data_IF_338861577680
#
_entry.id   IF_338861577680
#
_cell.length_a   1.000
_cell.length_b   1.000
_cell.length_c   1.000
_cell.angle_alpha   90.00
_cell.angle_beta   90.00
_cell.angle_gamma   90.00
#
_symmetry.space_group_name_H-M   'P 1'
#
loop_
_entity.id
_entity.type
_entity.pdbx_description
1 polymer ?
#
# COMPACT_ATOMS: atom_id res chain seq x y z
N UNK A 1 -18.37 -0.30 4.39
CA UNK A 1 -16.92 -1.02 4.49
C UNK A 1 -15.58 -0.49 4.01
N UNK A 2 -15.95 -0.33 2.63
CA UNK A 2 -14.80 -0.07 1.46
C UNK A 2 -14.36 1.31 1.82
N UNK A 3 -15.06 2.11 2.20
CA UNK A 3 -14.88 3.36 2.28
C UNK A 3 -14.09 3.88 3.81
N UNK A 4 -13.70 3.04 5.06
CA UNK A 4 -13.03 3.18 5.64
C UNK A 4 -11.91 2.75 5.63
N UNK A 5 -11.11 1.82 5.06
CA UNK A 5 -10.23 0.70 4.81
C UNK A 5 -9.18 2.03 4.16
N UNK A 6 -7.52 2.04 4.18
CA UNK A 6 -6.95 2.67 4.02
C UNK A 6 -5.70 3.67 4.17
N UNK A 7 -6.52 4.43 5.90
CA UNK A 7 -5.67 5.29 5.70
C UNK A 7 -5.18 5.22 7.58
N UNK A 8 -5.27 3.87 7.88
CA UNK A 8 -4.44 2.84 9.30
C UNK A 8 -5.73 2.23 9.67
N UNK A 9 -4.73 1.67 10.48
CA UNK A 9 -5.77 1.26 11.27
C UNK A 9 -6.28 2.05 12.86
N UNK A 10 -6.03 3.39 13.23
CA UNK A 10 -6.32 4.50 14.33
C UNK A 10 -7.52 4.70 12.99
N UNK A 11 -7.47 5.59 11.81
CA UNK A 11 -8.23 6.10 11.57
C UNK A 11 -10.07 4.95 11.28
N UNK A 12 -9.21 4.08 10.84
CA UNK A 12 -10.26 2.56 10.48
C UNK A 12 -11.33 2.54 11.90
N UNK A 13 -10.89 2.52 12.99
CA UNK A 13 -10.95 2.42 14.39
C UNK A 13 -12.11 3.66 14.58
N UNK A 14 -11.79 5.28 14.21
CA UNK A 14 -12.05 6.04 14.14
C UNK A 14 -13.79 6.31 13.80
N UNK A 15 -13.74 5.93 12.44
CA UNK A 15 -15.04 5.75 11.44
C UNK A 15 -15.61 4.66 11.85
N UNK A 16 -15.03 3.70 12.45
CA UNK A 16 -15.36 2.52 12.90
C UNK A 16 -16.87 2.41 14.38
N UNK A 17 -16.14 3.43 15.41
CA UNK A 17 -17.25 3.34 16.43
C UNK A 17 -17.98 4.67 16.30
N UNK A 18 -19.30 4.40 16.57
CA UNK A 18 -20.05 5.47 16.04
C UNK A 18 -20.28 6.62 16.89
N UNK A 19 -19.94 6.42 18.48
CA UNK A 19 -20.10 7.33 18.92
C UNK A 19 -18.51 7.76 19.74
N UNK A 20 -18.30 9.06 20.22
CA UNK A 20 -17.16 9.83 20.83
C UNK A 20 -17.09 9.01 22.39
N UNK A 21 -15.68 8.50 22.85
CA UNK A 21 -14.90 7.53 23.60
C UNK A 21 -14.10 7.95 24.24
N UNK A 22 -13.78 8.03 25.32
CA UNK A 22 -12.55 8.39 25.96
C UNK A 22 -11.23 8.12 25.50
N UNK A 23 -10.23 8.28 25.37
CA UNK A 23 -9.03 8.78 24.85
C UNK A 23 -8.46 7.61 24.75
N UNK A 24 -8.90 7.03 26.38
CA UNK A 24 -7.99 5.38 26.74
C UNK A 24 -8.70 4.55 26.37
N UNK A 25 -9.95 4.75 26.09
CA UNK A 25 -10.70 3.38 25.71
C UNK A 25 -10.80 3.27 24.45
N UNK A 26 -10.42 4.31 23.33
CA UNK A 26 -10.12 4.35 21.89
C UNK A 26 -8.43 3.66 21.99
N UNK A 27 -7.61 3.94 23.16
CA UNK A 27 -6.44 2.85 22.68
C UNK A 27 -6.42 1.67 23.04
N UNK A 28 -7.19 1.02 23.81
CA UNK A 28 -7.36 -0.12 24.28
C UNK A 28 -8.40 -0.92 23.04
N UNK A 29 -9.07 -0.36 22.86
CA UNK A 29 -10.13 -1.15 21.55
C UNK A 29 -8.86 -0.97 20.01
N UNK A 30 -7.85 0.23 20.15
CA UNK A 30 -7.29 0.13 19.11
C UNK A 30 -6.12 -0.87 19.13
N UNK A 31 -5.37 -1.06 20.21
CA UNK A 31 -4.59 -2.15 20.69
C UNK A 31 -5.42 -3.87 20.71
N UNK A 32 -6.24 -3.75 20.64
CA UNK A 32 -7.18 -5.45 21.17
C UNK A 32 -7.11 -5.20 19.85
N UNK A 33 -7.74 -4.12 18.40
CA UNK A 33 -7.82 -4.63 16.67
C UNK A 33 -6.73 -4.71 16.30
N UNK A 34 -5.07 -4.23 17.00
CA UNK A 34 -4.00 -4.75 16.13
C UNK A 34 -3.57 -6.06 16.21
N UNK A 35 -3.64 -6.60 17.87
CA UNK A 35 -3.10 -7.64 18.05
C UNK A 35 -4.20 -9.09 17.55
N UNK A 36 -5.58 -8.72 17.01
CA UNK A 36 -6.57 -9.54 16.64
C UNK A 36 -5.93 -9.90 15.13
N UNK A 37 -6.05 -8.60 14.56
CA UNK A 37 -5.29 -8.44 12.97
C UNK A 37 -4.31 -8.79 12.88
N UNK A 38 -3.47 -8.70 13.61
CA UNK A 38 -1.49 -9.63 13.78
C UNK A 38 -2.00 -10.55 13.44
N UNK A 39 -2.84 -11.26 14.23
CA UNK A 39 -3.31 -13.00 14.59
C UNK A 39 -3.90 -13.28 13.03
N UNK A 40 -4.75 -12.48 12.53
CA UNK A 40 -6.17 -12.70 11.69
C UNK A 40 -5.39 -12.40 10.03
N UNK A 41 -4.61 -11.51 9.87
CA UNK A 41 -4.19 -10.72 8.27
C UNK A 41 -4.25 -11.60 7.13
N UNK A 42 -3.50 -13.13 7.80
CA UNK A 42 -3.46 -13.80 6.46
C UNK A 42 -4.49 -15.10 6.13
N UNK A 43 -5.77 -15.20 6.68
CA UNK A 43 -6.68 -16.05 6.67
C UNK A 43 -7.51 -16.44 5.26
N UNK A 44 -7.25 -15.38 4.85
CA UNK A 44 -7.81 -15.08 2.94
C UNK A 44 -7.23 -14.11 2.81
N UNK A 45 -5.82 -13.64 2.61
CA UNK A 45 -5.21 -12.98 1.89
C UNK A 45 -4.25 -13.44 0.61
N UNK A 46 -4.48 -13.39 -0.37
CA UNK A 46 -3.48 -13.49 -1.36
C UNK A 46 -3.29 -12.92 -2.00
N UNK A 47 -2.04 -12.59 -2.95
CA UNK A 47 -1.63 -11.48 -3.99
C UNK A 47 -2.94 -11.57 -5.29
N UNK A 48 -3.13 -10.23 -5.61
CA UNK A 48 -4.32 -10.40 -6.72
C UNK A 48 -3.57 -11.46 -8.38
N UNK A 49 -4.28 -12.23 -8.86
CA UNK A 49 -4.20 -12.65 -9.95
C UNK A 49 -3.25 -12.21 -11.27
N UNK A 50 -1.98 -12.65 -11.23
CA UNK A 50 -1.12 -12.08 -12.54
C UNK A 50 0.12 -11.16 -11.61
N UNK A 51 -0.35 -10.81 -10.48
CA UNK A 51 0.81 -10.31 -9.79
C UNK A 51 1.97 -11.03 -9.41
N UNK A 52 2.18 -12.29 -8.77
CA UNK A 52 3.27 -12.89 -8.46
C UNK A 52 4.53 -13.08 -10.10
N UNK A 53 3.50 -13.38 -11.49
CA UNK A 53 4.25 -13.43 -13.05
C UNK A 53 4.55 -11.98 -12.98
N UNK A 54 3.93 -10.72 -12.99
CA UNK A 54 4.56 -9.27 -12.87
C UNK A 54 5.47 -9.64 -12.64
N UNK A 55 5.98 -9.33 -10.99
CA UNK A 55 6.91 -9.52 -10.00
C UNK A 55 8.14 -10.18 -10.69
N UNK A 56 7.68 -11.18 -11.41
CA UNK A 56 8.89 -12.52 -11.32
C UNK A 56 9.48 -11.63 -12.81
N UNK A 57 8.57 -11.29 -13.67
CA UNK A 57 9.36 -11.10 -15.01
C UNK A 57 9.93 -9.41 -15.09
N UNK A 58 9.79 -8.70 -13.25
CA UNK A 58 10.27 -7.49 -13.36
C UNK A 58 11.77 -7.70 -12.85
N UNK A 59 11.61 -9.23 -11.80
CA UNK A 59 13.10 -9.30 -11.13
C UNK A 59 13.95 -9.76 -12.09
N UNK A 60 13.47 -10.88 -13.33
CA UNK A 60 14.10 -10.78 -14.37
C UNK A 60 15.35 -10.09 -15.35
N UNK A 61 14.33 -8.90 -15.26
CA UNK A 61 14.76 -7.62 -16.01
C UNK A 61 15.79 -6.43 -15.00
N UNK A 62 15.60 -7.06 -13.69
CA UNK A 62 16.54 -6.38 -12.88
C UNK A 62 16.01 -5.37 -12.25
N UNK A 63 15.11 -4.87 -12.20
CA UNK A 63 13.82 -3.99 -11.77
C UNK A 63 13.95 -3.97 -10.11
N UNK A 64 14.32 -3.74 -9.54
CA UNK A 64 14.19 -3.34 -7.85
C UNK A 64 12.70 -3.25 -7.63
N UNK A 65 12.18 -3.38 -6.58
CA UNK A 65 10.73 -3.71 -6.07
C UNK A 65 10.49 -3.75 -4.58
N UNK A 66 9.75 -2.90 -3.90
CA UNK A 66 9.32 -2.57 -2.43
C UNK A 66 7.83 -2.80 -2.28
N UNK A 67 7.29 -2.74 -1.47
CA UNK A 67 6.19 -2.52 -0.36
C UNK A 67 6.31 -1.39 0.38
N UNK A 68 5.86 -0.22 0.27
CA UNK A 68 5.03 0.76 0.83
C UNK A 68 2.85 0.55 1.81
N UNK A 69 3.23 0.71 2.54
CA UNK A 69 1.67 -0.04 3.21
C UNK A 69 1.23 1.22 4.11
N UNK A 70 -0.01 1.83 4.55
CA UNK A 70 -0.19 2.00 5.92
C UNK A 70 -1.26 1.06 6.77
N UNK A 71 -0.80 -0.46 6.71
CA UNK A 71 -0.93 -1.30 7.68
C UNK A 71 0.41 -1.09 8.67
N UNK A 72 0.01 -1.59 9.41
CA UNK A 72 1.26 -1.92 11.12
C UNK A 72 2.54 -2.75 10.17
N UNK A 73 3.75 -2.25 10.61
CA UNK A 73 4.89 -2.91 9.64
C UNK A 73 5.32 -3.88 9.92
N UNK A 74 5.05 -4.64 11.11
CA UNK A 74 4.85 -5.69 11.41
C UNK A 74 4.25 -6.95 10.95
N UNK A 75 3.45 -5.91 10.33
CA UNK A 75 2.18 -7.00 9.45
C UNK A 75 2.41 -6.98 8.20
N UNK A 76 2.90 -5.47 7.89
CA UNK A 76 3.40 -5.32 6.19
C UNK A 76 4.61 -6.18 5.44
N UNK A 77 5.75 -6.47 6.70
CA UNK A 77 6.96 -7.64 6.44
C UNK A 77 6.46 -8.44 6.68
N UNK A 78 5.31 -9.75 7.37
CA UNK A 78 5.02 -10.41 7.17
C UNK A 78 4.68 -11.05 6.22
N UNK A 79 3.70 -10.10 5.78
CA UNK A 79 2.79 -10.66 4.59
C UNK A 79 3.63 -10.36 3.45
N UNK A 80 4.67 -9.92 3.02
CA UNK A 80 5.59 -9.62 2.30
C UNK A 80 6.25 -10.20 2.36
N UNK A 81 7.40 -11.34 3.17
CA UNK A 81 8.08 -11.95 3.29
C UNK A 81 7.06 -13.56 3.21
N UNK A 82 5.38 -13.59 3.61
CA UNK A 82 4.90 -14.78 2.65
C UNK A 82 5.09 -14.55 1.41
N UNK A 83 4.45 -13.92 0.89
CA UNK A 83 3.87 -13.33 -0.58
C UNK A 83 4.97 -13.26 -1.43
N UNK A 84 6.06 -12.61 -1.29
CA UNK A 84 7.32 -12.00 -1.90
C UNK A 84 8.64 -11.76 -1.45
N UNK A 85 8.82 -13.21 -1.00
CA UNK A 85 10.21 -13.26 -0.11
C UNK A 85 10.93 -12.32 -0.61
N UNK A 86 11.92 -11.97 0.35
CA UNK A 86 13.21 -11.08 -0.01
C UNK A 86 13.10 -9.48 -0.55
N UNK A 87 11.56 -9.22 -0.54
CA UNK A 87 11.08 -7.74 -1.13
C UNK A 87 10.73 -7.30 0.17
N UNK A 88 11.48 -5.80 -0.16
CA UNK A 88 11.76 -4.83 0.99
C UNK A 88 10.24 -3.84 1.42
N UNK A 89 9.84 -4.37 2.68
CA UNK A 89 8.31 -4.06 2.88
C UNK A 89 8.30 -2.81 4.18
N UNK A 90 8.06 -1.96 4.01
CA UNK A 90 7.51 -0.59 4.67
C UNK A 90 6.39 -0.52 5.66
N UNK A 91 5.75 -0.61 6.73
CA UNK A 91 4.22 -0.49 6.76
C UNK A 91 4.41 0.83 7.86
N UNK A 92 3.68 1.41 8.43
CA UNK A 92 3.12 2.16 9.27
C UNK A 92 3.96 2.06 10.76
N UNK A 93 4.61 2.62 11.12
CA UNK A 93 4.68 2.44 12.47
C UNK A 93 5.07 4.09 13.15
N UNK A 94 5.56 4.11 14.89
CA UNK A 94 5.51 5.41 15.52
C UNK A 94 6.37 5.92 14.77
N UNK A 95 6.76 7.43 14.91
CA UNK A 95 7.59 8.35 14.36
C UNK A 95 7.64 8.37 12.56
N UNK A 96 7.06 7.99 12.29
CA UNK A 96 6.63 7.71 10.35
C UNK A 96 5.30 8.15 10.26
N UNK A 97 5.10 9.49 9.69
CA UNK A 97 3.54 10.13 8.79
C UNK A 97 3.28 9.06 8.00
N UNK A 98 2.05 8.10 8.01
CA UNK A 98 1.43 7.61 7.08
C UNK A 98 1.39 7.97 5.78
N UNK A 99 1.01 7.35 4.53
CA UNK A 99 0.57 7.61 3.54
C UNK A 99 -0.85 8.47 3.69
N UNK A 100 -0.83 9.63 2.96
CA UNK A 100 0.10 10.42 1.55
C UNK A 100 1.36 10.79 2.09
N UNK A 101 1.71 10.79 3.18
CA UNK A 101 3.52 11.05 3.27
C UNK A 101 4.39 10.81 2.51
N UNK A 102 4.83 11.02 1.89
CA UNK A 102 6.09 10.39 1.05
C UNK A 102 6.98 10.05 2.04
N UNK A 103 6.74 9.77 3.15
CA UNK A 103 8.38 9.38 4.31
C UNK A 103 8.22 7.94 3.77
N UNK A 104 7.33 7.04 3.58
CA UNK A 104 7.70 5.46 3.49
C UNK A 104 8.25 5.25 2.38
N UNK A 105 7.68 6.24 1.39
CA UNK A 105 8.11 5.76 0.13
C UNK A 105 10.36 6.28 -0.27
N UNK A 106 10.22 7.26 0.19
CA UNK A 106 11.35 8.01 0.75
C UNK A 106 12.50 6.89 1.16
N UNK A 107 11.81 6.05 2.36
CA UNK A 107 12.42 4.89 3.04
C UNK A 107 12.72 3.55 2.04
N UNK A 108 11.49 3.74 1.06
CA UNK A 108 11.71 2.46 0.33
C UNK A 108 13.06 2.90 -0.87
N UNK A 109 13.01 3.64 -1.74
CA UNK A 109 14.29 4.45 -2.31
C UNK A 109 15.25 4.15 -1.84
N UNK A 110 15.22 4.61 -0.58
CA UNK A 110 16.84 4.53 0.05
C UNK A 110 17.45 3.04 0.21
N UNK A 111 16.12 2.05 1.17
CA UNK A 111 16.75 0.64 1.16
C UNK A 111 16.85 0.20 -0.66
N UNK A 112 16.10 0.90 -1.69
CA UNK A 112 17.03 0.32 -3.04
C UNK A 112 17.80 0.58 -3.77
N UNK A 113 18.65 1.54 -3.03
CA UNK A 113 19.06 2.17 -3.91
C UNK A 113 18.88 2.94 -5.24
N UNK A 114 17.72 3.62 -4.86
CA UNK A 114 16.94 4.12 -6.65
C UNK A 114 17.16 5.51 -6.51
N UNK A 115 17.39 5.91 -7.15
CA UNK A 115 16.98 7.55 -7.21
C UNK A 115 15.14 8.18 -7.64
N UNK A 116 14.10 8.59 -7.27
CA UNK A 116 13.26 9.13 -7.49
C UNK A 116 13.09 9.12 -8.69
N UNK A 117 13.58 9.99 -9.98
CA UNK A 117 13.45 9.95 -11.23
C UNK A 117 13.78 8.29 -11.96
N UNK A 118 14.01 7.34 -11.25
CA UNK A 118 14.21 5.95 -11.96
C UNK A 118 12.95 5.03 -10.97
N UNK A 119 12.23 5.54 -10.41
CA UNK A 119 11.35 4.86 -9.94
C UNK A 119 9.81 5.47 -10.00
N UNK A 120 8.77 4.21 -10.03
CA UNK A 120 7.50 4.45 -10.65
C UNK A 120 6.68 3.98 -9.69
N UNK A 121 5.49 4.87 -9.07
CA UNK A 121 4.48 4.08 -8.04
C UNK A 121 3.50 3.57 -8.38
N UNK A 122 3.13 2.12 -7.84
CA UNK A 122 2.21 1.80 -8.01
C UNK A 122 0.97 1.25 -7.29
N UNK A 123 -0.61 2.07 -7.87
CA UNK A 123 -1.60 1.94 -6.41
C UNK A 123 -2.82 1.70 -6.90
N UNK A 124 -3.57 1.46 -5.83
CA UNK A 124 -4.91 1.56 -6.02
C UNK A 124 -6.42 2.09 -5.24
N UNK A 125 -5.78 3.08 -4.79
CA UNK A 125 -6.13 4.17 -3.74
C UNK A 125 -5.97 5.75 -4.23
N UNK A 126 -6.90 6.47 -4.11
CA UNK A 126 -6.72 8.15 -3.59
C UNK A 126 -5.60 8.51 -3.05
N UNK A 127 -4.98 7.84 -2.27
CA UNK A 127 -4.54 7.75 -1.05
C UNK A 127 -2.97 7.49 -2.25
N UNK A 128 -3.26 6.45 -3.03
CA UNK A 128 -1.73 6.10 -3.55
C UNK A 128 -1.84 7.39 -4.43
N UNK A 129 -2.44 7.72 -5.47
CA UNK A 129 -2.74 9.44 -6.00
C UNK A 129 -1.59 9.86 -5.44
N UNK A 130 -2.34 10.46 -4.29
CA UNK A 130 -1.79 11.36 -3.31
C UNK A 130 -0.19 11.57 -3.01
N UNK A 131 0.01 9.79 -2.47
CA UNK A 131 1.00 9.93 -2.17
C UNK A 131 2.35 9.69 -3.36
N UNK A 132 2.31 9.15 -4.44
CA UNK A 132 3.07 9.42 -5.46
C UNK A 132 3.35 10.93 -6.25
N UNK A 133 2.15 11.64 -5.89
CA UNK A 133 2.16 13.18 -6.25
C UNK A 133 2.97 13.62 -5.25
N UNK A 134 2.74 13.50 -3.71
CA UNK A 134 3.63 14.20 -2.85
C UNK A 134 4.95 13.74 -2.64
N UNK A 135 5.62 12.15 -3.27
CA UNK A 135 7.03 11.89 -3.09
C UNK A 135 7.34 12.39 -4.51
N UNK A 136 6.58 12.96 -5.56
CA UNK A 136 7.44 13.39 -7.09
C UNK A 136 7.60 12.21 -7.94
N UNK A 137 6.96 11.32 -7.71
CA UNK A 137 6.96 10.20 -8.80
C UNK A 137 5.67 10.17 -9.70
N UNK A 138 6.19 9.29 -10.94
CA UNK A 138 5.13 9.15 -11.70
C UNK A 138 4.32 7.82 -10.83
N UNK A 139 3.22 7.95 -11.42
CA UNK A 139 1.90 6.46 -10.79
C UNK A 139 1.73 5.77 -11.97
N UNK A 140 1.37 4.32 -12.06
CA UNK A 140 0.45 3.67 -12.70
C UNK A 140 -0.54 3.45 -11.59
N UNK A 141 -1.76 3.70 -11.51
CA UNK A 141 -2.87 3.51 -10.97
C UNK A 141 -3.25 1.51 -11.32
N UNK A 142 -3.89 0.95 -10.64
CA UNK A 142 -4.59 -0.47 -10.85
C UNK A 142 -5.82 -0.24 -10.51
N UNK A 143 -6.75 -0.90 -11.28
CA UNK A 143 -8.26 -0.47 -11.24
C UNK A 143 -9.17 -1.61 -10.50
N UNK A 144 -8.45 -2.85 -10.59
CA UNK A 144 -8.95 -4.15 -9.47
C UNK A 144 -8.62 -4.18 -8.35
N UNK A 145 -8.21 -3.45 -7.45
CA UNK A 145 -8.65 -3.30 -6.09
C UNK A 145 -9.49 -2.27 -5.53
N UNK A 146 -10.16 -2.40 -4.66
CA UNK A 146 -11.24 -2.18 -3.83
C UNK A 146 -12.09 -0.72 -4.04
N UNK A 147 -11.52 0.22 -4.51
CA UNK A 147 -11.59 1.70 -5.02
C UNK A 147 -12.22 1.68 -6.55
N UNK A 148 -11.76 1.08 -7.50
CA UNK A 148 -11.95 0.63 -8.90
C UNK A 148 -11.72 2.01 -9.65
N UNK A 149 -11.71 2.15 -10.74
CA UNK A 149 -11.58 2.96 -12.17
C UNK A 149 -11.91 4.26 -11.82
N UNK A 150 -13.00 4.55 -11.61
CA UNK A 150 -13.98 6.18 -11.50
C UNK A 150 -13.67 6.95 -10.48
N UNK A 151 -13.27 6.13 -9.37
CA UNK A 151 -12.20 6.91 -7.98
C UNK A 151 -10.89 7.59 -8.30
N UNK A 152 -10.32 6.22 -8.97
CA UNK A 152 -8.86 7.02 -9.57
C UNK A 152 -8.88 8.10 -10.49
N UNK A 153 -9.49 8.06 -11.34
CA UNK A 153 -9.95 8.98 -12.46
C UNK A 153 -10.11 10.03 -11.79
N UNK A 154 -11.25 10.41 -10.76
CA UNK A 154 -11.61 11.55 -9.64
C UNK A 154 -10.36 11.66 -9.01
N UNK A 155 -9.75 10.81 -8.42
CA UNK A 155 -8.24 11.27 -8.06
C UNK A 155 -7.22 11.93 -8.60
N UNK A 156 -7.46 11.85 -10.04
CA UNK A 156 -6.64 12.37 -11.18
C UNK A 156 -5.55 11.71 -11.49
N UNK A 157 -5.80 10.01 -10.97
CA UNK A 157 -4.66 9.01 -11.70
C UNK A 157 -5.21 9.38 -13.32
N UNK A 158 -3.86 9.12 -14.46
CA UNK A 158 -3.86 9.57 -15.64
C UNK A 158 -3.39 8.43 -16.35
N UNK A 159 -2.52 7.36 -15.63
CA UNK A 159 -2.40 5.99 -16.25
C UNK A 159 -2.89 5.01 -15.53
N UNK A 160 -3.75 4.60 -15.70
CA UNK A 160 -4.52 3.01 -15.22
C UNK A 160 -4.90 1.80 -16.09
N UNK A 161 -3.45 0.99 -15.21
CA UNK A 161 -3.97 -0.81 -15.88
C UNK A 161 -5.22 -1.27 -15.58
N UNK A 162 -5.85 -1.94 -16.13
CA UNK A 162 -6.74 -2.90 -16.02
C UNK A 162 -6.89 -4.28 -15.25
N UNK A 163 -5.44 -4.85 -16.00
CA UNK A 163 -5.14 -6.11 -16.00
C UNK A 163 -3.76 -6.04 -15.28
N UNK A 164 -2.98 -7.51 -14.80
CA UNK A 164 -2.13 -7.73 -14.86
C UNK A 164 -0.83 -7.43 -15.54
N UNK A 165 -1.09 -8.31 -16.97
CA UNK A 165 -0.44 -7.78 -17.99
C UNK A 165 -0.28 -6.48 -18.49
N UNK A 166 -1.10 -5.20 -18.86
CA UNK A 166 -1.29 -4.34 -19.17
C UNK A 166 -0.14 -3.30 -18.14
N UNK A 167 -0.37 -3.73 -16.34
CA UNK A 167 0.19 -3.03 -15.94
C UNK A 167 2.08 -3.53 -16.10
N UNK A 168 2.01 -4.68 -16.51
CA UNK A 168 4.07 -5.29 -16.99
C UNK A 168 3.96 -4.36 -18.17
N UNK A 169 3.06 -4.35 -19.22
CA UNK A 169 3.24 -3.61 -20.60
C UNK A 169 3.65 -1.65 -20.18
N UNK A 170 3.07 -1.24 -19.59
CA UNK A 170 2.89 0.26 -18.85
C UNK A 170 4.33 0.18 -17.79
N UNK A 171 5.24 -0.70 -17.14
CA UNK A 171 6.32 -0.92 -16.35
C UNK A 171 7.34 -0.83 -16.97
N UNK A 172 7.10 -1.32 -18.85
CA UNK A 172 8.04 -1.88 -19.59
C UNK A 172 8.51 -0.63 -20.71
N UNK A 173 7.74 0.38 -20.78
CA UNK A 173 7.77 1.68 -21.61
C UNK A 173 8.63 3.01 -20.77
#
# INVERSE_FOLDING_TARGET
>A
YKRQVGNGAAKLMERAIPEPIAPQRFQEILSTYKDWYQAHNCVKTAPYPGIPEVLAELEKMGVKTAVVSNKPDATTKALAEKFFPGMPALGQRDGVDPKPSPALVAQALSALGVRPENAVYVGDSEVDVATARNAGLPLIAVSWGFRGREKLEIAGAERIADTAPQLLEMLCK
#
